data_IF_637467496896
#
_entry.id   IF_637467496896
#
_cell.length_a   1.000
_cell.length_b   1.000
_cell.length_c   1.000
_cell.angle_alpha   90.00
_cell.angle_beta   90.00
_cell.angle_gamma   90.00
#
_symmetry.space_group_name_H-M   'P 1'
#
loop_
_entity.id
_entity.type
_entity.pdbx_description
1 polymer ?
#
# COMPACT_ATOMS: atom_id res chain seq x y z
N UNK A 1 -16.09 2.83 13.46
CA UNK A 1 -15.35 3.39 12.52
C UNK A 1 -14.08 4.09 13.03
N UNK A 2 -13.10 4.09 13.04
CA UNK A 2 -12.18 5.34 13.56
C UNK A 2 -11.34 5.48 12.46
N UNK A 3 -11.21 6.59 11.77
CA UNK A 3 -10.37 7.13 10.52
C UNK A 3 -8.92 7.66 11.24
N UNK A 4 -8.13 7.10 10.43
CA UNK A 4 -6.30 7.46 10.96
C UNK A 4 -5.67 8.47 9.69
N UNK A 5 -5.60 9.66 9.85
CA UNK A 5 -5.75 10.38 9.13
C UNK A 5 -4.29 10.79 9.23
N UNK A 6 -3.14 11.31 7.60
CA UNK A 6 -1.62 11.62 7.40
C UNK A 6 -2.62 13.39 7.49
N UNK A 7 -2.52 13.79 8.45
CA UNK A 7 -2.29 15.65 8.20
C UNK A 7 -1.38 16.25 7.91
N UNK A 8 -1.33 17.59 7.93
CA UNK A 8 -0.48 18.34 7.94
C UNK A 8 0.10 18.39 9.14
N UNK A 9 0.38 18.00 10.30
CA UNK A 9 1.15 17.58 11.73
C UNK A 9 2.35 16.44 10.91
N UNK A 10 1.48 15.68 10.31
CA UNK A 10 2.15 14.32 10.02
C UNK A 10 2.96 14.46 8.81
N UNK A 11 2.96 15.60 7.88
CA UNK A 11 3.90 15.80 6.82
C UNK A 11 4.72 17.02 7.29
N UNK A 12 4.82 17.37 8.62
CA UNK A 12 5.70 18.70 8.57
C UNK A 12 7.20 18.12 8.88
N UNK A 13 8.16 19.19 8.41
CA UNK A 13 9.51 19.13 8.68
C UNK A 13 9.32 18.28 9.95
N UNK A 14 10.51 17.54 9.70
CA UNK A 14 11.29 16.49 11.33
C UNK A 14 11.44 17.46 12.43
N UNK A 15 12.15 18.83 11.78
CA UNK A 15 12.58 19.78 12.74
C UNK A 15 11.52 20.24 13.80
N UNK A 16 10.46 20.19 13.07
CA UNK A 16 8.82 20.53 13.60
C UNK A 16 7.79 19.17 14.54
N UNK A 17 8.58 18.39 14.27
CA UNK A 17 8.21 17.03 14.69
C UNK A 17 6.96 16.45 14.01
N UNK A 18 7.27 16.63 12.64
CA UNK A 18 6.45 15.50 11.86
C UNK A 18 7.94 14.91 10.77
N UNK A 19 7.35 13.86 9.99
CA UNK A 19 7.53 12.73 9.68
C UNK A 19 7.93 13.88 8.12
N UNK A 20 8.14 14.80 7.76
CA UNK A 20 8.90 14.89 6.43
C UNK A 20 7.85 14.32 5.17
N UNK A 21 8.05 14.79 4.06
CA UNK A 21 7.28 14.93 2.69
C UNK A 21 6.38 13.59 3.00
N UNK A 22 5.54 13.22 2.48
CA UNK A 22 4.65 12.01 2.38
C UNK A 22 5.31 10.61 1.74
N UNK A 23 5.80 11.24 0.68
CA UNK A 23 6.30 10.32 -0.61
C UNK A 23 7.79 9.88 -0.23
N UNK A 24 8.45 10.87 0.56
CA UNK A 24 9.67 10.18 0.82
C UNK A 24 9.89 9.22 2.26
N UNK A 25 8.17 8.57 2.74
CA UNK A 25 8.20 8.07 3.90
C UNK A 25 8.84 6.37 3.74
N UNK A 26 9.07 5.51 4.29
CA UNK A 26 9.98 4.31 4.23
C UNK A 26 8.15 3.86 4.41
N UNK A 27 8.19 2.89 3.44
CA UNK A 27 7.12 2.20 3.78
C UNK A 27 6.67 1.00 4.84
N UNK A 28 7.99 1.09 5.83
CA UNK A 28 7.99 0.38 7.19
C UNK A 28 6.92 1.15 7.98
N UNK A 29 7.21 2.45 7.66
CA UNK A 29 6.50 3.06 8.95
C UNK A 29 5.01 2.65 8.87
N UNK A 30 3.72 2.27 7.61
CA UNK A 30 2.94 1.48 7.43
C UNK A 30 2.64 0.27 8.21
N UNK A 31 4.15 -0.46 7.69
CA UNK A 31 3.96 -1.64 8.92
C UNK A 31 3.69 -1.67 10.11
N UNK A 32 4.61 -0.80 10.74
CA UNK A 32 4.31 -0.76 12.13
C UNK A 32 2.97 0.28 12.78
N UNK A 33 2.24 1.34 11.97
CA UNK A 33 1.06 1.43 12.10
C UNK A 33 -0.23 0.42 11.99
N UNK A 34 0.11 -0.74 10.81
CA UNK A 34 -0.55 -2.32 10.77
C UNK A 34 -0.39 -2.64 12.10
N UNK A 35 0.73 -2.63 12.77
CA UNK A 35 1.04 -3.41 14.30
C UNK A 35 0.47 -3.04 15.10
N UNK A 36 0.83 -1.55 15.50
CA UNK A 36 0.10 -0.87 16.17
C UNK A 36 -1.40 -1.13 16.48
N UNK A 37 -2.15 -0.74 15.44
CA UNK A 37 -3.36 -0.52 15.43
C UNK A 37 -4.22 -2.21 15.29
N UNK A 38 -3.70 -2.58 14.48
CA UNK A 38 -3.63 -4.71 15.13
C UNK A 38 -3.47 -5.34 16.36
N UNK A 39 -2.61 -4.42 17.56
CA UNK A 39 -2.82 -4.53 18.54
C UNK A 39 -4.09 -4.33 19.21
N UNK A 40 -4.87 -3.80 19.06
CA UNK A 40 -6.41 -3.14 19.54
C UNK A 40 -7.60 -3.85 18.87
N UNK A 41 -6.78 -4.92 17.70
CA UNK A 41 -8.06 -6.16 17.20
C UNK A 41 -9.29 -6.01 16.73
N UNK A 42 -8.76 -4.72 15.86
CA UNK A 42 -9.81 -4.03 14.80
C UNK A 42 -10.40 -5.04 13.77
N UNK A 43 -12.12 -4.95 13.48
CA UNK A 43 -12.55 -6.24 12.37
C UNK A 43 -11.92 -5.85 11.32
N UNK A 44 -11.08 -5.07 10.94
CA UNK A 44 -10.36 -4.54 9.77
C UNK A 44 -9.77 -3.34 9.33
N UNK A 45 -8.27 -3.53 8.78
CA UNK A 45 -8.13 -2.27 8.41
C UNK A 45 -8.12 -1.51 6.87
N UNK A 46 -8.39 -0.63 6.77
CA UNK A 46 -8.61 -0.47 5.06
C UNK A 46 -7.82 0.83 4.77
N UNK A 47 -6.84 0.46 3.71
CA UNK A 47 -5.95 1.63 3.20
C UNK A 47 -6.24 1.78 1.89
N UNK A 48 -7.12 3.61 2.12
CA UNK A 48 -7.49 4.32 1.10
C UNK A 48 -6.21 5.11 0.06
N UNK A 49 -5.30 4.11 -0.11
CA UNK A 49 -3.79 4.17 -0.48
C UNK A 49 -3.46 3.40 -1.49
N UNK A 50 -2.66 4.15 -2.85
CA UNK A 50 -2.00 3.29 -3.33
C UNK A 50 -0.95 3.26 -3.33
N UNK A 51 -0.35 2.42 -3.16
CA UNK A 51 1.35 1.75 -3.18
C UNK A 51 1.57 0.98 -4.32
N UNK A 52 2.07 2.04 -5.23
CA UNK A 52 2.51 1.31 -7.29
C UNK A 52 3.02 0.70 -6.85
N UNK A 53 4.11 1.36 -6.11
CA UNK A 53 5.49 0.34 -6.14
C UNK A 53 6.36 0.00 -4.89
N UNK A 54 6.91 -0.67 -4.60
CA UNK A 54 7.65 -0.67 -3.11
C UNK A 54 9.24 0.18 -3.18
N UNK A 55 9.29 0.85 -1.88
CA UNK A 55 10.32 1.50 -1.92
C UNK A 55 11.75 0.64 -2.27
N UNK A 56 12.59 2.01 -3.21
CA UNK A 56 13.85 1.54 -3.25
C UNK A 56 14.81 1.05 -1.95
N UNK A 57 15.46 -0.44 -1.98
CA UNK A 57 15.78 -0.59 -0.61
C UNK A 57 17.26 -1.69 -0.85
N UNK A 58 17.87 -1.18 -0.39
CA UNK A 58 19.71 -2.13 -1.08
C UNK A 58 20.06 -2.86 0.26
N UNK A 59 19.25 -3.99 -0.32
CA UNK A 59 19.38 -5.70 0.38
C UNK A 59 21.29 -5.53 0.48
N UNK A 60 21.88 -5.53 -0.24
CA UNK A 60 23.26 -5.78 -0.43
C UNK A 60 24.02 -4.99 0.41
N UNK A 61 23.57 -3.89 0.72
CA UNK A 61 24.55 -2.96 1.12
C UNK A 61 24.03 -2.91 3.00
N UNK A 62 22.88 -3.32 3.68
CA UNK A 62 22.31 -3.62 4.71
C UNK A 62 22.83 -5.16 4.87
N UNK A 63 23.27 -6.21 4.59
CA UNK A 63 24.07 -7.37 4.49
C UNK A 63 25.42 -7.31 4.62
N UNK A 64 25.82 -6.46 3.84
CA UNK A 64 27.17 -5.97 3.54
C UNK A 64 27.57 -5.03 5.32
N UNK A 65 26.27 -4.30 5.66
CA UNK A 65 26.62 -3.77 7.05
C UNK A 65 26.49 -4.48 8.43
N UNK A 66 25.39 -5.31 7.90
CA UNK A 66 24.93 -6.70 9.32
C UNK A 66 25.80 -7.50 9.80
N UNK A 67 26.58 -7.94 8.41
CA UNK A 67 27.31 -9.60 8.63
C UNK A 67 28.63 -9.06 9.21
N UNK A 68 28.64 -10.48 10.24
CA UNK A 68 29.30 -10.38 11.57
C UNK A 68 30.89 -10.48 11.23
N UNK A 69 30.63 -11.43 10.06
CA UNK A 69 31.77 -11.31 9.01
C UNK A 69 32.78 -10.13 8.49
N UNK A 70 31.97 -9.47 8.71
CA UNK A 70 32.72 -8.13 8.17
C UNK A 70 33.62 -7.17 9.55
N UNK A 71 35.09 -7.22 9.17
CA UNK A 71 35.99 -6.51 10.04
C UNK A 71 35.73 -5.50 10.51
N UNK A 72 34.19 -4.95 10.57
CA UNK A 72 34.51 -2.93 11.16
C UNK A 72 34.48 -2.75 12.39
N UNK A 73 35.08 -2.23 13.09
CA UNK A 73 35.28 -1.78 14.03
C UNK A 73 34.37 -0.54 14.53
N UNK A 74 33.58 -0.47 13.18
CA UNK A 74 32.36 0.54 13.41
C UNK A 74 31.34 0.65 13.78
N UNK A 75 31.19 0.98 15.68
CA UNK A 75 30.20 1.16 15.75
C UNK A 75 28.96 2.21 14.84
N UNK A 76 29.24 2.55 14.10
CA UNK A 76 28.72 3.38 12.91
C UNK A 76 27.67 2.63 11.63
N UNK A 77 28.83 1.90 11.36
CA UNK A 77 28.43 0.50 9.94
C UNK A 77 26.86 -0.26 11.04
N UNK A 78 27.48 -0.76 12.11
CA UNK A 78 25.92 -1.18 12.78
C UNK A 78 24.71 -0.90 13.58
N UNK A 79 24.96 0.39 13.31
CA UNK A 79 24.12 1.48 14.01
C UNK A 79 23.22 1.92 12.43
N UNK A 80 24.41 2.08 11.49
CA UNK A 80 23.09 2.24 9.80
C UNK A 80 22.92 1.26 9.24
N UNK A 81 23.67 -0.12 9.50
CA UNK A 81 23.16 -1.37 9.43
C UNK A 81 21.41 -1.67 9.75
N UNK A 82 21.69 -1.08 11.45
CA UNK A 82 20.10 -1.20 12.21
C UNK A 82 18.91 -0.06 11.39
N UNK A 83 19.58 0.81 11.38
CA UNK A 83 18.63 1.61 10.80
C UNK A 83 18.37 1.73 9.69
N UNK A 84 18.78 1.14 8.57
CA UNK A 84 18.17 0.99 7.53
C UNK A 84 17.44 -0.76 7.53
N UNK A 85 17.43 -1.41 8.44
CA UNK A 85 16.66 -2.57 8.44
C UNK A 85 15.45 -2.06 9.00
N UNK A 86 15.43 -1.27 10.06
CA UNK A 86 14.52 -0.62 10.33
C UNK A 86 13.37 -0.10 9.18
N UNK A 87 13.83 0.19 7.85
CA UNK A 87 13.11 1.14 7.29
C UNK A 87 12.83 0.16 5.80
N UNK A 88 13.21 -1.23 5.65
CA UNK A 88 13.10 -2.05 4.59
C UNK A 88 11.47 -2.60 4.23
N UNK A 89 10.92 -2.30 3.23
CA UNK A 89 9.70 -1.89 3.01
C UNK A 89 9.11 -3.72 3.15
N UNK A 90 10.24 -4.79 3.01
CA UNK A 90 9.72 -5.92 3.57
C UNK A 90 8.40 -5.80 4.41
N UNK A 91 8.91 -5.14 5.62
CA UNK A 91 8.15 -5.01 7.05
C UNK A 91 6.59 -4.98 6.71
N UNK A 92 6.13 -3.77 5.61
CA UNK A 92 4.94 -3.32 5.88
C UNK A 92 4.44 -4.84 4.62
N UNK A 93 4.39 -5.59 4.06
CA UNK A 93 3.95 -6.87 3.54
C UNK A 93 4.16 -7.55 4.39
N UNK A 94 5.06 -7.76 5.30
CA UNK A 94 5.25 -8.58 6.63
C UNK A 94 4.36 -8.55 7.47
N UNK A 95 3.83 -7.61 7.80
CA UNK A 95 2.53 -6.87 8.79
C UNK A 95 1.19 -6.96 8.20
N UNK A 96 1.60 -6.41 7.27
CA UNK A 96 -0.24 -6.51 6.31
C UNK A 96 -0.29 -8.25 6.42
N UNK A 97 0.48 -9.01 5.63
CA UNK A 97 0.25 -10.68 6.08
C UNK A 97 -0.04 -11.08 7.34
N UNK A 98 0.80 -10.61 8.52
CA UNK A 98 0.61 -11.02 9.67
C UNK A 98 -0.62 -10.53 10.94
N UNK A 99 -1.40 -9.73 10.37
CA UNK A 99 -2.42 -9.08 10.49
C UNK A 99 -3.38 -9.34 10.17
N UNK A 100 -3.70 -10.09 9.09
CA UNK A 100 -4.80 -10.96 8.79
C UNK A 100 -6.13 -9.98 8.44
N UNK A 101 -6.01 -8.74 8.30
CA UNK A 101 -7.24 -7.66 8.52
C UNK A 101 -7.16 -6.71 7.72
N UNK A 102 -5.78 -6.24 7.13
CA UNK A 102 -5.62 -5.46 6.17
C UNK A 102 -5.82 -5.38 4.65
N UNK A 103 -6.78 -4.82 4.17
CA UNK A 103 -7.47 -4.58 2.57
C UNK A 103 -6.85 -3.14 2.26
N UNK A 104 -5.77 -3.23 0.73
CA UNK A 104 -5.47 -2.42 0.37
C UNK A 104 -6.49 -1.75 -0.92
N UNK A 105 -6.16 -0.77 -1.34
CA UNK A 105 -6.72 0.13 -2.90
C UNK A 105 -6.66 -0.60 -3.98
N UNK A 106 -7.55 -0.37 -4.59
CA UNK A 106 -7.73 -0.52 -6.05
C UNK A 106 -8.09 0.51 -6.76
N UNK A 107 -7.78 0.97 -8.10
CA UNK A 107 -8.40 2.27 -8.96
C UNK A 107 -9.33 1.48 -10.13
N UNK A 108 -10.11 1.61 -10.69
CA UNK A 108 -10.44 1.21 -11.91
C UNK A 108 -10.17 1.85 -13.15
N UNK A 109 -9.52 1.87 -14.55
CA UNK A 109 -9.48 3.23 -15.21
C UNK A 109 -10.28 3.09 -16.49
N UNK A 110 -10.55 3.69 -17.05
CA UNK A 110 -10.99 4.09 -18.66
C UNK A 110 -10.38 4.68 -19.30
N UNK A 111 -9.96 4.85 -20.05
CA UNK A 111 -9.07 4.97 -21.04
C UNK A 111 -9.34 6.44 -21.53
N UNK A 112 -10.84 7.02 -21.33
CA UNK A 112 -10.74 8.40 -21.26
C UNK A 112 -10.64 9.17 -20.56
N UNK A 113 -10.36 9.13 -19.51
CA UNK A 113 -10.47 9.94 -17.85
C UNK A 113 -9.58 10.13 -17.43
N UNK A 114 -8.60 9.15 -17.42
CA UNK A 114 -7.30 9.33 -16.61
C UNK A 114 -5.87 9.60 -17.45
N UNK A 115 -5.65 10.41 -18.47
CA UNK A 115 -4.49 11.12 -19.02
C UNK A 115 -3.78 11.72 -18.68
N UNK A 116 -4.05 11.71 -16.87
CA UNK A 116 -2.91 12.10 -15.97
C UNK A 116 -2.75 11.65 -14.91
N UNK A 117 -3.51 10.28 -14.30
CA UNK A 117 -2.84 9.78 -13.15
C UNK A 117 -1.89 8.52 -13.89
N UNK A 118 -0.57 8.54 -13.26
CA UNK A 118 0.16 7.28 -13.16
C UNK A 118 -0.04 6.36 -14.03
N UNK A 119 0.63 6.37 -15.50
CA UNK A 119 1.07 4.70 -15.53
C UNK A 119 1.36 3.75 -14.66
N UNK A 120 0.63 2.60 -14.08
CA UNK A 120 0.76 1.92 -13.41
C UNK A 120 1.18 0.58 -13.92
N UNK A 121 2.58 0.63 -13.92
CA UNK A 121 3.49 -0.19 -14.65
C UNK A 121 3.09 -1.31 -14.11
N UNK A 122 2.11 -1.80 -13.22
CA UNK A 122 2.08 -2.98 -12.62
C UNK A 122 0.54 -3.59 -12.74
N UNK A 123 0.40 -4.06 -13.89
CA UNK A 123 -0.75 -4.92 -13.65
C UNK A 123 -0.64 -6.49 -13.21
N UNK A 124 -1.54 -6.38 -12.04
CA UNK A 124 -1.26 -8.09 -11.26
C UNK A 124 -1.32 -8.81 -11.99
N UNK A 125 -0.25 -10.20 -11.90
CA UNK A 125 -0.44 -11.43 -12.50
C UNK A 125 -1.98 -11.95 -12.33
N UNK A 126 -2.17 -12.33 -13.64
CA UNK A 126 -3.88 -13.43 -13.51
C UNK A 126 -4.46 -13.66 -12.50
N UNK A 127 -3.70 -14.75 -11.42
CA UNK A 127 -4.02 -15.22 -10.22
C UNK A 127 -4.69 -14.80 -9.31
N UNK A 128 -3.98 -13.69 -9.21
CA UNK A 128 -4.64 -12.70 -8.21
C UNK A 128 -6.10 -12.10 -8.20
N UNK A 129 -6.47 -11.98 -9.94
CA UNK A 129 -7.78 -11.65 -9.94
C UNK A 129 -8.59 -13.11 -10.05
N UNK A 130 -8.49 -14.40 -9.96
CA UNK A 130 -9.34 -15.15 -9.90
C UNK A 130 -9.65 -15.82 -8.75
N UNK A 131 -8.51 -15.13 -7.38
CA UNK A 131 -9.27 -15.07 -6.04
C UNK A 131 -10.58 -14.42 -5.55
N UNK A 132 -10.15 -13.05 -6.13
CA UNK A 132 -11.23 -11.75 -5.53
C UNK A 132 -12.10 -11.66 -6.68
N UNK A 133 -12.38 -12.24 -7.04
CA UNK A 133 -13.19 -12.39 -8.46
C UNK A 133 -14.71 -12.50 -7.71
N UNK A 134 -15.20 -12.30 -8.07
CA UNK A 134 -17.19 -12.37 -7.33
C UNK A 134 -17.93 -13.46 -8.23
N UNK A 135 -18.14 -14.87 -6.99
CA UNK A 135 -18.39 -15.92 -8.39
C UNK A 135 -19.51 -15.86 -8.19
N UNK A 136 -20.25 -16.43 -9.36
CA UNK A 136 -21.85 -16.27 -9.24
C UNK A 136 -22.88 -15.22 -9.94
N UNK A 137 -22.05 -14.34 -10.33
CA UNK A 137 -22.97 -13.75 -10.99
C UNK A 137 -22.90 -13.58 -12.44
N UNK A 138 -24.30 -13.22 -12.79
CA UNK A 138 -24.73 -14.01 -14.15
C UNK A 138 -24.15 -12.96 -15.17
N UNK A 139 -24.04 -13.59 -16.62
CA UNK A 139 -23.97 -12.74 -17.57
C UNK A 139 -24.82 -11.26 -18.08
N UNK A 140 -25.68 -11.23 -17.87
CA UNK A 140 -26.49 -10.41 -17.80
C UNK A 140 -26.38 -9.40 -16.72
N UNK A 141 -25.95 -9.36 -15.17
CA UNK A 141 -25.46 -8.88 -14.51
C UNK A 141 -24.51 -8.30 -14.79
N UNK A 142 -23.90 -8.84 -15.40
CA UNK A 142 -22.11 -8.44 -15.70
C UNK A 142 -22.24 -7.21 -16.73
N UNK A 143 -22.93 -7.26 -18.06
CA UNK A 143 -23.26 -6.48 -19.00
C UNK A 143 -23.87 -4.78 -18.15
N UNK A 144 -24.51 -5.02 -16.85
CA UNK A 144 -24.86 -3.84 -16.06
C UNK A 144 -23.98 -3.52 -15.31
N UNK A 145 -22.46 -3.98 -14.91
CA UNK A 145 -21.92 -3.24 -14.00
C UNK A 145 -20.97 -2.34 -15.16
N UNK A 146 -20.14 -1.18 -14.30
CA UNK A 146 -19.49 -0.29 -15.22
C UNK A 146 -18.31 -1.10 -15.05
N UNK A 147 -17.45 -0.93 -16.41
CA UNK A 147 -16.42 -1.91 -16.82
C UNK A 147 -15.42 -0.83 -17.16
N UNK A 148 -14.16 -1.48 -16.75
CA UNK A 148 -12.54 -0.86 -16.77
C UNK A 148 -11.96 -1.33 -17.43
N UNK A 149 -11.34 -0.49 -18.11
CA UNK A 149 -10.07 -1.13 -19.40
C UNK A 149 -9.14 -1.57 -18.46
N UNK A 150 -8.41 -0.84 -17.07
CA UNK A 150 -7.75 -0.99 -16.72
C UNK A 150 -7.66 -0.98 -15.21
N UNK A 151 -6.74 -2.04 -14.55
CA UNK A 151 -6.73 -1.58 -12.85
C UNK A 151 -5.28 -1.20 -12.76
N UNK A 152 -5.40 -0.08 -11.72
CA UNK A 152 -4.64 0.37 -11.11
C UNK A 152 -4.37 0.13 -9.60
N UNK A 153 -3.64 -0.72 -9.53
CA UNK A 153 -3.08 -1.51 -7.43
C UNK A 153 -1.91 -1.03 -7.07
N UNK A 154 -2.19 -1.27 -5.95
CA UNK A 154 -1.12 -1.47 -5.08
C UNK A 154 -0.22 -2.81 -5.49
N UNK A 155 0.95 -3.02 -5.34
CA UNK A 155 1.94 -3.76 -5.62
C UNK A 155 1.78 -4.94 -5.59
N UNK A 156 2.07 -5.90 -5.99
CA UNK A 156 1.65 -7.64 -5.83
C UNK A 156 1.83 -7.94 -4.74
N UNK A 157 3.49 -8.06 -4.21
CA UNK A 157 3.72 -8.74 -2.79
C UNK A 157 2.95 -7.86 -1.35
N UNK A 158 2.43 -6.63 -1.65
CA UNK A 158 1.57 -6.04 -0.67
C UNK A 158 0.37 -6.62 -0.76
N UNK A 159 -0.63 -6.54 -2.06
CA UNK A 159 -1.97 -7.07 -2.74
C UNK A 159 -1.78 -8.63 -1.89
N UNK A 160 -0.72 -9.47 -2.69
CA UNK A 160 -0.95 -10.58 -2.13
C UNK A 160 -0.82 -11.12 -0.37
N UNK A 161 -0.27 -10.27 0.28
CA UNK A 161 0.02 -10.28 2.08
C UNK A 161 -1.64 -10.03 2.37
N UNK A 162 -2.47 -9.17 1.84
CA UNK A 162 -3.96 -9.02 2.16
C UNK A 162 -4.96 -9.37 1.97
N UNK A 163 -6.08 -9.07 2.99
CA UNK A 163 -6.87 -9.90 2.92
C UNK A 163 -8.06 -9.99 1.61
N UNK A 164 -7.65 -9.02 1.11
CA UNK A 164 -8.29 -8.23 -0.48
C UNK A 164 -8.24 -7.08 -0.57
N UNK A 165 -8.57 -6.35 -1.31
CA UNK A 165 -8.59 -5.19 -2.20
C UNK A 165 -9.95 -4.43 -2.37
N UNK A 166 -10.19 -3.49 -2.13
CA UNK A 166 -11.49 -2.31 -2.40
C UNK A 166 -10.80 -1.48 -3.29
N UNK A 167 -12.16 -1.15 -4.24
CA UNK A 167 -11.99 -0.17 -4.94
C UNK A 167 -11.88 1.10 -4.48
N UNK A 168 -11.17 2.29 -4.38
CA UNK A 168 -10.89 3.62 -4.43
C UNK A 168 -11.78 4.51 -5.51
N UNK A 169 -12.47 3.82 -6.23
CA UNK A 169 -13.08 4.73 -7.28
C UNK A 169 -14.35 4.82 -6.30
N UNK A 170 -15.05 6.38 -6.78
CA UNK A 170 -15.76 7.06 -6.35
C UNK A 170 -16.46 7.94 -7.89
N UNK A 171 -17.54 7.08 -8.43
CA UNK A 171 -17.69 8.14 -9.43
C UNK A 171 -18.83 9.16 -9.05
N UNK A 172 -18.20 10.06 -9.32
CA UNK A 172 -19.23 11.54 -9.35
C UNK A 172 -20.28 11.44 -10.44
N UNK A 173 -21.31 11.98 -9.91
CA UNK A 173 -22.60 12.55 -10.84
C UNK A 173 -21.98 13.50 -11.75
N UNK A 174 -23.14 13.72 -12.72
CA UNK A 174 -22.98 14.77 -13.70
C UNK A 174 -22.26 16.32 -12.82
N UNK A 175 -22.55 16.93 -11.67
CA UNK A 175 -22.43 17.72 -11.18
C UNK A 175 -21.43 17.55 -10.02
N UNK A 176 -20.88 16.71 -10.68
CA UNK A 176 -19.45 16.36 -9.06
C UNK A 176 -19.13 16.04 -8.13
N UNK A 177 -20.80 15.84 -8.00
CA UNK A 177 -20.79 15.52 -6.10
C UNK A 177 -20.84 13.74 -6.38
N UNK A 178 -20.23 12.96 -5.18
CA UNK A 178 -20.63 11.55 -5.43
C UNK A 178 -21.66 11.27 -4.09
N UNK A 179 -22.65 10.78 -4.54
CA UNK A 179 -24.18 10.32 -3.85
C UNK A 179 -23.65 8.89 -4.03
N UNK A 180 -23.30 7.91 -4.55
CA UNK A 180 -23.45 6.60 -4.46
C UNK A 180 -22.32 5.59 -4.05
N UNK A 181 -21.93 4.86 -3.77
CA UNK A 181 -21.14 3.88 -3.50
C UNK A 181 -20.65 3.05 -4.81
N UNK A 182 -20.04 2.93 -5.50
CA UNK A 182 -20.32 1.49 -6.75
C UNK A 182 -20.75 0.31 -6.17
#
# INVERSE_FOLDING_TARGET
>A
VVIIDIDNTSVAPTEEGGLGHYFDWPQAYHGRLINTVSSGNPAALIFDIIFDKENSFNYDLVNALTNENTPSNDALAEVTGQFLQSNDPGLFVEATYNSQKAYHALVFEQEDTLNFLYKMDNEPEGYYYEEHIIKGVSEEAKKKLPQADRIGNTYVDLLSASVGAGSANFPQDEDGIIRRAP
#
